data_IF_194677765891
#
_entry.id   IF_194677765891
#
_cell.length_a   1.000
_cell.length_b   1.000
_cell.length_c   1.000
_cell.angle_alpha   90.00
_cell.angle_beta   90.00
_cell.angle_gamma   90.00
#
_symmetry.space_group_name_H-M   'P 1'
#
loop_
_entity.id
_entity.type
_entity.pdbx_description
1 polymer ?
#
# COMPACT_ATOMS: atom_id res chain seq x y z
N UNK A 1 19.09 -0.95 -2.87
CA UNK A 1 19.21 0.69 -3.43
C UNK A 1 18.56 0.73 -4.68
N UNK A 2 17.37 1.20 -5.07
CA UNK A 2 16.80 1.11 -6.08
C UNK A 2 16.77 2.44 -7.20
N UNK A 3 17.21 2.96 -7.77
CA UNK A 3 17.36 4.06 -8.65
C UNK A 3 16.71 4.60 -9.61
N UNK A 4 15.77 5.38 -9.29
CA UNK A 4 15.03 5.78 -10.02
C UNK A 4 14.96 7.17 -10.99
N UNK A 5 14.68 7.10 -12.16
CA UNK A 5 14.46 8.42 -13.35
C UNK A 5 13.99 9.24 -12.69
N UNK A 6 13.70 10.44 -13.51
CA UNK A 6 13.26 11.55 -13.25
C UNK A 6 11.53 11.26 -13.29
N UNK A 7 11.22 10.56 -14.15
CA UNK A 7 9.53 9.69 -14.45
C UNK A 7 9.43 9.33 -13.57
N UNK A 8 10.22 8.09 -12.85
CA UNK A 8 9.35 7.45 -11.75
C UNK A 8 9.50 8.65 -10.27
N UNK A 9 10.50 9.32 -10.29
CA UNK A 9 10.27 9.97 -9.16
C UNK A 9 9.29 10.89 -9.11
N UNK A 10 9.21 11.82 -9.89
CA UNK A 10 7.90 13.09 -10.55
C UNK A 10 7.13 11.90 -10.06
N UNK A 11 6.30 10.70 -10.57
CA UNK A 11 5.07 10.06 -10.17
C UNK A 11 5.13 9.81 -8.97
N UNK A 12 6.09 9.34 -8.24
CA UNK A 12 6.13 9.26 -6.71
C UNK A 12 5.74 10.42 -6.01
N UNK A 13 6.74 11.88 -6.36
CA UNK A 13 6.23 13.45 -5.71
C UNK A 13 4.95 13.47 -6.09
N UNK A 14 3.79 13.32 -7.52
CA UNK A 14 3.15 13.40 -7.82
C UNK A 14 1.89 13.07 -6.66
N UNK A 15 1.96 11.74 -6.77
CA UNK A 15 1.29 10.88 -5.65
C UNK A 15 1.08 11.14 -4.14
N UNK A 16 2.46 11.91 -3.85
CA UNK A 16 2.80 12.40 -2.43
C UNK A 16 2.34 13.99 -2.23
N UNK A 17 1.49 14.32 -3.39
CA UNK A 17 0.79 15.95 -3.85
C UNK A 17 1.61 17.07 -3.44
N UNK A 18 3.41 16.90 -4.13
CA UNK A 18 4.04 17.44 -4.04
C UNK A 18 4.30 18.17 -5.57
N UNK A 19 4.88 17.43 -5.91
CA UNK A 19 4.78 18.07 -7.61
C UNK A 19 4.16 16.85 -8.55
N UNK A 20 3.89 17.32 -9.66
CA UNK A 20 3.07 16.20 -11.29
C UNK A 20 4.16 17.42 -12.08
N UNK A 21 5.26 18.52 -11.73
CA UNK A 21 5.78 18.60 -13.09
C UNK A 21 7.48 18.34 -13.05
N UNK A 22 8.36 16.90 -13.63
CA UNK A 22 9.49 16.55 -13.78
C UNK A 22 10.41 17.91 -13.93
N UNK A 23 10.11 19.24 -15.08
CA UNK A 23 10.76 20.58 -14.79
C UNK A 23 10.90 21.04 -13.28
N UNK A 24 9.70 20.83 -12.67
CA UNK A 24 9.97 21.08 -11.27
C UNK A 24 11.27 20.40 -10.11
N UNK A 25 11.37 19.13 -10.44
CA UNK A 25 12.18 18.14 -10.04
C UNK A 25 13.44 18.57 -10.61
N UNK A 26 13.39 18.52 -12.03
CA UNK A 26 15.02 18.68 -12.60
C UNK A 26 15.83 20.05 -12.11
N UNK A 27 14.60 20.79 -11.74
CA UNK A 27 14.98 22.44 -11.21
C UNK A 27 15.83 21.96 -8.97
N UNK A 28 14.83 21.48 -8.82
CA UNK A 28 15.24 20.96 -7.34
C UNK A 28 17.00 20.09 -7.35
N UNK A 29 17.29 19.09 -8.17
CA UNK A 29 18.25 18.67 -8.38
C UNK A 29 19.45 19.62 -8.35
N UNK A 30 19.15 20.19 -9.91
CA UNK A 30 19.84 21.40 -9.91
C UNK A 30 20.25 22.58 -9.00
N UNK A 31 19.61 22.60 -8.45
CA UNK A 31 19.65 23.74 -7.00
C UNK A 31 20.47 22.83 -5.72
N UNK A 32 20.45 21.27 -6.07
CA UNK A 32 21.45 20.49 -4.47
C UNK A 32 20.06 20.71 -4.28
N UNK A 33 18.93 20.39 -3.65
CA UNK A 33 17.73 20.16 -3.22
C UNK A 33 17.59 18.30 -2.91
N UNK A 34 17.62 17.88 -3.53
CA UNK A 34 17.62 16.61 -4.00
C UNK A 34 18.81 15.93 -4.33
N UNK A 35 19.55 15.16 -3.96
CA UNK A 35 21.35 14.51 -4.61
C UNK A 35 20.69 13.60 -5.87
N UNK A 36 21.40 13.84 -6.80
CA UNK A 36 20.97 12.72 -8.13
C UNK A 36 22.42 12.30 -8.80
N UNK A 37 22.49 11.31 -8.77
CA UNK A 37 23.49 11.36 -9.79
C UNK A 37 23.51 11.66 -11.69
N UNK A 38 23.88 12.35 -12.27
CA UNK A 38 23.69 12.47 -13.64
C UNK A 38 24.06 11.12 -14.64
N UNK A 39 23.40 10.90 -15.25
CA UNK A 39 23.81 9.85 -16.99
C UNK A 39 24.68 10.41 -17.28
N UNK A 40 25.97 10.03 -17.42
CA UNK A 40 26.95 10.46 -18.54
C UNK A 40 26.48 9.14 -19.36
N UNK A 41 26.55 9.65 -20.45
CA UNK A 41 26.06 8.13 -21.78
C UNK A 41 27.47 7.69 -21.84
N UNK A 42 27.56 6.38 -21.25
CA UNK A 42 28.60 5.50 -22.07
C UNK A 42 28.52 4.23 -22.15
N UNK A 43 27.88 4.03 -23.76
CA UNK A 43 28.23 2.83 -24.07
C UNK A 43 26.84 1.80 -24.04
N UNK A 44 25.87 1.85 -24.00
CA UNK A 44 24.85 0.54 -24.05
C UNK A 44 24.32 0.49 -25.21
N UNK A 45 23.99 -0.36 -25.88
CA UNK A 45 23.32 -0.22 -27.81
C UNK A 45 21.52 -0.45 -27.10
N UNK A 46 21.11 1.00 -27.20
CA UNK A 46 19.44 0.63 -26.63
C UNK A 46 19.01 1.32 -25.73
N UNK A 47 19.55 2.61 -25.25
CA UNK A 47 19.29 3.66 -24.31
C UNK A 47 18.89 4.93 -25.05
N UNK A 48 17.96 5.26 -25.28
CA UNK A 48 17.88 6.65 -25.90
C UNK A 48 18.89 7.46 -24.97
N UNK A 49 19.98 8.80 -25.88
CA UNK A 49 20.65 9.25 -25.61
C UNK A 49 20.21 10.65 -25.05
N UNK A 50 18.72 10.91 -24.03
CA UNK A 50 18.70 11.66 -23.13
C UNK A 50 19.09 12.02 -21.73
N UNK A 51 19.66 13.15 -21.46
CA UNK A 51 20.11 13.47 -19.97
C UNK A 51 19.71 13.48 -19.20
N UNK A 52 19.59 12.63 -18.65
CA UNK A 52 18.94 12.08 -17.47
C UNK A 52 19.74 12.00 -16.02
N UNK A 53 18.73 12.04 -14.87
CA UNK A 53 19.13 11.55 -13.34
C UNK A 53 18.76 10.60 -12.75
N UNK A 54 19.75 10.17 -12.32
CA UNK A 54 18.79 9.04 -11.41
C UNK A 54 18.93 9.67 -9.91
N UNK A 55 17.88 8.93 -9.11
CA UNK A 55 18.08 9.75 -7.45
C UNK A 55 18.05 8.34 -7.08
N UNK A 56 18.55 8.34 -5.56
CA UNK A 56 18.19 7.10 -4.79
C UNK A 56 16.86 7.26 -4.18
N UNK A 57 15.84 5.88 -4.15
CA UNK A 57 14.88 5.99 -3.52
C UNK A 57 14.75 6.58 -2.56
N UNK A 58 15.96 6.08 -1.71
CA UNK A 58 16.14 6.76 -0.21
C UNK A 58 16.23 8.20 0.26
N UNK A 59 16.88 9.11 -0.59
CA UNK A 59 17.03 10.53 -0.82
C UNK A 59 15.64 11.06 -1.58
N UNK A 60 14.82 10.51 -2.32
CA UNK A 60 13.59 10.70 -2.66
C UNK A 60 12.57 10.81 -1.27
N UNK A 61 12.21 9.46 -0.74
CA UNK A 61 11.65 9.43 0.26
C UNK A 61 11.97 10.06 1.63
N UNK A 62 13.05 10.79 1.76
CA UNK A 62 13.79 11.45 2.47
C UNK A 62 13.21 13.33 2.54
N UNK A 63 13.64 13.99 1.19
CA UNK A 63 12.69 14.79 0.70
C UNK A 63 11.51 14.65 0.60
N UNK A 64 10.51 13.47 0.03
CA UNK A 64 9.12 13.69 0.24
C UNK A 64 9.22 13.93 1.89
N UNK A 65 9.69 13.00 2.98
CA UNK A 65 9.31 13.29 4.76
C UNK A 65 9.54 14.76 5.00
N UNK A 66 10.55 15.45 4.10
CA UNK A 66 11.06 16.99 4.79
C UNK A 66 10.01 18.35 4.19
N UNK A 67 9.21 17.69 3.23
CA UNK A 67 8.15 18.53 2.38
C UNK A 67 6.58 18.32 2.97
N UNK A 68 6.46 17.21 3.48
CA UNK A 68 4.88 16.65 3.69
C UNK A 68 4.99 15.42 4.80
N UNK A 69 5.45 15.71 6.02
CA UNK A 69 5.81 14.99 6.65
C UNK A 69 4.45 14.07 7.65
N UNK A 70 4.26 12.68 7.53
CA UNK A 70 3.85 11.15 7.96
C UNK A 70 3.40 10.82 6.58
N UNK A 71 3.76 11.80 5.29
CA UNK A 71 3.50 11.30 4.20
C UNK A 71 3.43 9.35 3.78
N UNK A 72 4.49 9.09 4.29
CA UNK A 72 5.17 8.01 4.47
C UNK A 72 4.32 7.03 5.23
N UNK A 73 4.31 7.62 6.81
CA UNK A 73 3.71 6.60 7.63
C UNK A 73 2.31 6.63 7.33
N UNK A 74 1.40 7.56 6.79
CA UNK A 74 0.29 7.46 6.11
C UNK A 74 -0.01 6.69 4.66
N UNK A 75 0.60 6.29 4.24
CA UNK A 75 1.08 5.56 2.83
C UNK A 75 1.36 3.71 3.85
N UNK A 76 1.82 3.70 4.69
CA UNK A 76 2.39 2.52 5.78
C UNK A 76 0.72 2.21 6.03
N UNK A 77 0.53 2.83 6.59
CA UNK A 77 -0.88 2.81 7.41
C UNK A 77 -1.97 2.62 6.78
N UNK A 78 -2.27 2.96 5.54
CA UNK A 78 -2.89 2.49 4.33
C UNK A 78 -2.83 1.41 3.94
N UNK A 79 -1.52 1.04 3.35
CA UNK A 79 -1.28 -0.31 3.26
C UNK A 79 -1.58 -1.70 3.83
N UNK A 80 -1.53 -1.41 5.33
CA UNK A 80 -1.68 -2.01 6.47
C UNK A 80 -3.28 -2.19 6.73
N UNK A 81 -4.27 -1.43 6.27
CA UNK A 81 -5.90 -1.59 6.02
C UNK A 81 -6.25 -1.90 5.72
N UNK A 82 -5.68 -2.08 4.04
CA UNK A 82 -6.09 -2.47 3.30
C UNK A 82 -5.96 -4.16 3.01
N UNK A 83 -4.04 -4.39 3.90
CA UNK A 83 -4.11 -6.32 3.81
C UNK A 83 -4.76 -6.45 5.15
N UNK A 84 -5.36 -5.40 6.30
CA UNK A 84 -6.18 -5.97 7.14
C UNK A 84 -7.84 -6.39 6.72
N UNK A 85 -8.56 -5.47 5.83
CA UNK A 85 -9.83 -5.39 5.63
C UNK A 85 -9.93 -6.63 4.42
N UNK A 86 -8.60 -7.11 3.51
CA UNK A 86 -8.61 -8.24 2.33
C UNK A 86 -8.45 -9.74 3.14
N UNK A 87 -7.91 -9.30 4.69
CA UNK A 87 -7.38 -10.65 5.82
C UNK A 87 -9.05 -10.89 6.24
N UNK A 88 -9.32 -10.07 6.40
CA UNK A 88 -11.37 -9.87 7.27
C UNK A 88 -12.23 -10.90 6.00
N UNK A 89 -12.21 -9.94 4.84
CA UNK A 89 -12.74 -10.50 3.81
C UNK A 89 -12.79 -11.92 3.65
N UNK A 90 -11.49 -12.34 3.79
CA UNK A 90 -11.18 -14.15 3.00
C UNK A 90 -11.96 -14.76 4.42
N UNK A 91 -11.56 -14.06 5.50
CA UNK A 91 -11.97 -15.21 6.80
C UNK A 91 -13.56 -14.82 6.67
N UNK A 92 -13.93 -13.98 6.55
CA UNK A 92 -15.82 -14.05 6.16
C UNK A 92 -15.95 -15.11 5.16
N UNK A 93 -15.41 -15.27 3.67
CA UNK A 93 -15.63 -16.57 2.99
C UNK A 93 -15.23 -17.84 3.32
N UNK A 94 -14.15 -18.10 4.24
CA UNK A 94 -13.80 -19.45 5.00
C UNK A 94 -14.75 -19.53 5.93
N UNK A 95 -15.16 -19.08 6.49
CA UNK A 95 -16.21 -19.17 7.39
C UNK A 95 -17.41 -19.75 6.69
N UNK A 96 -18.43 -19.22 6.13
CA UNK A 96 -19.21 -19.33 4.95
C UNK A 96 -19.18 -20.46 4.45
N UNK A 97 -17.79 -20.82 3.86
CA UNK A 97 -18.26 -22.71 2.87
C UNK A 97 -17.46 -23.26 4.18
N UNK A 98 -17.09 -22.90 5.03
CA UNK A 98 -16.57 -24.12 6.34
C UNK A 98 -18.24 -24.42 7.08
N UNK A 99 -19.47 -23.63 7.30
CA UNK A 99 -20.34 -23.42 7.38
C UNK A 99 -21.47 -24.26 6.36
N UNK A 100 -21.26 -24.05 4.70
CA UNK A 100 -22.05 -24.68 3.60
C UNK A 100 -21.73 -26.38 3.73
N UNK A 101 -20.24 -26.70 3.81
CA UNK A 101 -19.51 -27.95 3.85
C UNK A 101 -19.79 -28.35 5.39
N UNK A 102 -20.03 -27.90 6.72
CA UNK A 102 -20.62 -28.39 7.84
C UNK A 102 -22.57 -28.79 7.77
N UNK A 103 -22.71 -28.33 7.21
CA UNK A 103 -24.63 -28.05 7.15
C UNK A 103 -24.59 -29.68 5.85
N UNK A 104 -23.77 -29.70 4.92
CA UNK A 104 -24.27 -31.38 4.45
C UNK A 104 -23.93 -32.17 5.13
N UNK A 105 -22.91 -32.39 5.67
CA UNK A 105 -22.33 -33.58 6.64
C UNK A 105 -23.15 -33.68 8.48
N UNK A 106 -23.62 -32.53 8.96
CA UNK A 106 -24.76 -32.35 10.17
C UNK A 106 -25.78 -33.03 9.84
N UNK A 107 -26.33 -34.09 10.85
CA UNK A 107 -27.78 -34.27 11.13
C UNK A 107 -28.69 -33.12 11.58
N UNK A 108 -30.22 -33.04 11.72
CA UNK A 108 -30.61 -32.19 11.87
C UNK A 108 -30.72 -31.37 13.45
N UNK A 109 -30.73 -32.50 13.84
CA UNK A 109 -29.63 -31.58 15.75
C UNK A 109 -28.49 -31.09 16.02
N UNK A 110 -27.81 -31.53 15.15
CA UNK A 110 -26.52 -31.05 15.30
C UNK A 110 -26.56 -29.69 14.14
N UNK A 111 -27.45 -29.32 13.07
CA UNK A 111 -27.46 -28.29 12.46
C UNK A 111 -28.06 -27.75 12.81
N UNK A 112 -29.25 -27.82 13.55
CA UNK A 112 -29.55 -26.37 14.62
C UNK A 112 -29.06 -25.97 15.83
N UNK A 113 -28.14 -26.47 16.27
CA UNK A 113 -27.30 -26.60 17.37
C UNK A 113 -25.99 -25.45 16.97
N UNK A 114 -25.69 -26.00 15.84
CA UNK A 114 -24.53 -25.07 14.88
C UNK A 114 -24.92 -24.07 14.68
N UNK A 115 -25.91 -23.44 14.21
CA UNK A 115 -26.81 -22.15 13.82
C UNK A 115 -26.78 -21.68 14.93
N UNK A 116 -27.72 -21.91 15.62
CA UNK A 116 -28.06 -21.31 17.32
C UNK A 116 -26.06 -20.52 18.02
N UNK A 117 -24.54 -21.44 17.29
CA UNK A 117 -23.82 -21.21 18.25
C UNK A 117 -23.15 -19.99 16.91
N UNK A 118 -23.06 -20.67 15.41
CA UNK A 118 -22.87 -18.94 14.23
C UNK A 118 -23.65 -17.73 14.41
N UNK A 119 -25.26 -17.65 15.29
CA UNK A 119 -25.53 -16.75 15.53
C UNK A 119 -25.32 -15.93 16.40
N UNK A 120 -24.79 -16.63 17.55
CA UNK A 120 -24.24 -16.12 18.53
C UNK A 120 -22.92 -15.46 18.46
N UNK A 121 -22.08 -16.32 18.02
CA UNK A 121 -20.64 -15.73 17.53
C UNK A 121 -20.46 -14.18 16.71
N UNK A 122 -21.68 -14.67 15.73
CA UNK A 122 -21.91 -12.95 14.51
C UNK A 122 -22.37 -12.30 15.56
N UNK A 123 -22.90 -12.76 17.02
CA UNK A 123 -23.60 -11.08 17.58
C UNK A 123 -22.44 -10.94 18.36
N UNK A 124 -21.32 -11.89 18.86
CA UNK A 124 -20.56 -10.98 19.70
C UNK A 124 -19.00 -10.56 18.48
N UNK A 125 -19.59 -10.75 17.80
CA UNK A 125 -18.21 -10.09 16.43
C UNK A 125 -18.79 -8.66 15.99
N UNK A 126 -20.33 -8.49 16.60
CA UNK A 126 -20.61 -7.30 16.25
C UNK A 126 -20.84 -6.36 17.19
N UNK A 127 -20.62 -6.96 18.64
CA UNK A 127 -20.62 -5.97 20.05
C UNK A 127 -19.10 -5.77 19.95
N UNK A 128 -17.64 -6.67 19.44
CA UNK A 128 -16.79 -6.32 19.46
C UNK A 128 -16.38 -5.04 18.64
N UNK A 129 -16.67 -5.28 17.38
CA UNK A 129 -16.44 -3.77 16.64
C UNK A 129 -16.95 -2.64 16.79
N UNK A 130 -18.04 -2.72 17.94
CA UNK A 130 -18.92 -1.64 18.20
C UNK A 130 -17.65 -0.91 19.43
N UNK A 131 -16.74 -2.30 20.33
CA UNK A 131 -15.93 -1.35 21.46
C UNK A 131 -14.84 -0.82 20.76
N UNK A 132 -14.44 -1.57 20.18
CA UNK A 132 -13.23 -1.14 18.72
C UNK A 132 -13.13 0.21 18.07
N UNK A 133 -14.85 0.71 18.16
CA UNK A 133 -14.77 1.76 17.20
C UNK A 133 -14.95 3.27 17.94
N UNK A 134 -14.92 3.03 19.58
CA UNK A 134 -14.92 4.15 21.07
C UNK A 134 -13.89 4.19 21.07
#
# INVERSE_FOLDING_TARGET
MDLLTVQEATEILNAANITHSSETLKRWIREGKIKATKIQGEHSPGINRKEGYHIEEEELNRFIERKNPHYLDALVLNAKMKVFQEKQDLLSKISDLTWEYASHLLNPQQEEKAAQLKAELDRLWAIMRELESE
#
